data_IF_451057232251
#
_entry.id   IF_451057232251
#
_cell.length_a   1.000
_cell.length_b   1.000
_cell.length_c   1.000
_cell.angle_alpha   90.00
_cell.angle_beta   90.00
_cell.angle_gamma   90.00
#
_symmetry.space_group_name_H-M   'P 1'
#
loop_
_entity.id
_entity.type
_entity.pdbx_description
1 polymer ?
#
# COMPACT_ATOMS: atom_id res chain seq x y z
N UNK A 1 27.43 -29.74 -29.59
CA UNK A 1 26.78 -28.76 -29.73
C UNK A 1 25.91 -28.20 -28.79
N UNK A 2 26.57 -26.65 -28.89
CA UNK A 2 25.75 -26.29 -26.96
C UNK A 2 24.15 -25.82 -27.59
N UNK A 3 23.52 -26.96 -26.74
CA UNK A 3 22.12 -26.64 -26.47
C UNK A 3 21.67 -25.42 -26.73
N UNK A 4 21.06 -24.95 -27.47
CA UNK A 4 20.18 -23.45 -27.63
C UNK A 4 19.27 -23.69 -26.67
N UNK A 5 19.23 -22.82 -25.62
CA UNK A 5 18.35 -23.03 -24.47
C UNK A 5 17.82 -21.70 -24.30
N UNK A 6 16.65 -21.56 -24.25
CA UNK A 6 15.25 -20.63 -23.63
C UNK A 6 15.40 -19.92 -22.35
N UNK A 7 15.51 -21.06 -21.32
CA UNK A 7 15.93 -20.32 -19.78
C UNK A 7 16.69 -21.60 -19.33
N UNK A 8 17.96 -21.32 -18.57
CA UNK A 8 18.46 -21.56 -17.87
C UNK A 8 18.50 -22.37 -16.36
N UNK A 9 17.58 -21.77 -15.69
CA UNK A 9 16.81 -21.83 -14.69
C UNK A 9 15.00 -21.67 -14.28
N UNK A 10 14.10 -22.58 -13.62
CA UNK A 10 12.92 -22.31 -13.34
C UNK A 10 13.48 -22.49 -11.92
N UNK A 11 12.71 -21.62 -11.03
CA UNK A 11 12.45 -21.46 -9.45
C UNK A 11 11.61 -21.67 -9.08
N UNK A 12 11.19 -21.44 -7.57
CA UNK A 12 10.30 -21.23 -6.91
C UNK A 12 11.13 -21.06 -5.32
N UNK A 13 10.58 -19.80 -5.17
CA UNK A 13 11.22 -19.08 -4.23
C UNK A 13 10.10 -18.56 -2.79
N UNK A 14 10.46 -18.95 -1.81
CA UNK A 14 9.12 -18.53 -0.81
C UNK A 14 9.93 -18.75 0.56
N UNK A 15 9.02 -18.76 1.78
CA UNK A 15 9.03 -19.44 3.11
C UNK A 15 10.07 -20.42 3.19
N UNK A 16 11.12 -20.70 4.16
CA UNK A 16 11.74 -22.00 4.43
C UNK A 16 11.19 -22.38 5.31
N UNK A 17 11.33 -23.66 5.38
CA UNK A 17 11.02 -25.14 6.71
C UNK A 17 11.42 -24.01 8.09
N UNK A 18 13.22 -23.70 7.80
CA UNK A 18 13.36 -22.80 9.32
C UNK A 18 13.48 -21.36 9.04
N UNK A 19 12.73 -20.56 8.83
CA UNK A 19 12.20 -19.43 9.03
C UNK A 19 13.15 -18.33 9.87
N UNK A 20 13.60 -17.53 9.17
CA UNK A 20 14.67 -16.35 9.40
C UNK A 20 14.10 -15.21 9.35
N UNK A 21 14.22 -14.42 10.44
CA UNK A 21 13.46 -13.07 10.31
C UNK A 21 13.91 -12.17 9.16
N UNK A 22 13.15 -11.21 8.66
CA UNK A 22 13.93 -10.88 7.52
C UNK A 22 14.77 -8.86 8.06
N UNK A 23 15.72 -8.83 8.58
CA UNK A 23 16.38 -8.15 9.17
C UNK A 23 16.35 -6.73 8.52
N UNK A 24 16.51 -5.66 8.97
CA UNK A 24 16.05 -4.14 8.60
C UNK A 24 17.09 -3.41 7.48
N UNK A 25 18.30 -4.02 7.43
CA UNK A 25 19.45 -3.41 6.24
C UNK A 25 19.49 -4.79 5.10
N UNK A 26 18.50 -6.00 5.35
CA UNK A 26 18.53 -6.31 4.32
C UNK A 26 17.41 -6.12 3.10
N UNK A 27 16.31 -5.48 3.18
CA UNK A 27 15.61 -5.04 2.99
C UNK A 27 15.59 -3.75 1.89
N UNK A 28 16.87 -3.29 1.99
CA UNK A 28 17.34 -1.92 1.25
C UNK A 28 16.47 -0.86 1.74
N UNK A 29 16.75 0.49 1.13
CA UNK A 29 16.05 2.12 1.46
C UNK A 29 14.78 1.66 0.99
N UNK A 30 13.58 0.43 0.62
CA UNK A 30 12.82 0.49 0.72
C UNK A 30 11.51 0.46 2.08
N UNK A 31 12.37 1.13 2.99
CA UNK A 31 11.39 0.97 4.03
C UNK A 31 10.43 2.26 4.11
N UNK A 32 10.64 3.32 2.70
CA UNK A 32 9.58 4.16 3.27
C UNK A 32 8.20 4.14 3.28
N UNK A 33 7.96 2.79 3.45
CA UNK A 33 6.30 2.07 4.21
C UNK A 33 5.97 2.43 5.03
N UNK A 34 5.23 3.71 5.87
CA UNK A 34 4.71 3.47 7.33
C UNK A 34 4.28 2.29 7.83
N UNK A 35 5.10 2.29 9.02
CA UNK A 35 4.52 1.45 10.19
C UNK A 35 2.74 2.09 10.21
N UNK A 36 2.29 2.63 10.24
CA UNK A 36 1.20 3.01 10.24
C UNK A 36 0.16 2.34 9.80
N UNK A 37 -1.13 2.66 10.40
CA UNK A 37 -2.48 1.68 9.93
C UNK A 37 -2.75 2.67 8.73
N UNK A 38 -3.86 2.02 7.77
CA UNK A 38 -3.72 2.89 6.55
C UNK A 38 -5.24 3.93 6.90
N UNK A 39 -5.60 5.11 6.61
CA UNK A 39 -6.71 5.74 7.06
C UNK A 39 -7.91 5.02 6.89
N UNK A 40 -8.41 4.85 7.82
CA UNK A 40 -10.06 4.47 7.55
C UNK A 40 -10.98 5.92 7.40
N UNK A 41 -10.81 6.85 8.22
CA UNK A 41 -11.72 7.96 7.89
C UNK A 41 -10.98 9.16 8.11
N UNK A 42 -12.08 10.44 7.47
CA UNK A 42 -11.60 11.50 7.37
C UNK A 42 -12.54 12.53 7.78
N UNK A 43 -12.57 13.53 8.66
CA UNK A 43 -13.36 14.36 9.07
C UNK A 43 -12.63 15.49 9.22
N UNK A 44 -13.78 17.18 9.00
CA UNK A 44 -13.82 18.18 9.77
C UNK A 44 -14.11 18.49 11.27
N UNK A 45 -13.32 19.28 11.87
CA UNK A 45 -13.20 19.48 12.84
C UNK A 45 -13.32 21.72 13.33
N UNK A 46 -14.36 21.97 13.91
CA UNK A 46 -13.90 23.43 13.43
C UNK A 46 -13.71 23.87 15.56
N UNK A 47 -12.57 24.03 15.90
CA UNK A 47 -12.30 24.12 16.96
C UNK A 47 -12.95 25.68 17.79
N UNK A 48 -12.47 26.82 17.13
CA UNK A 48 -13.35 27.51 17.29
C UNK A 48 -14.86 27.38 17.54
N UNK A 49 -15.35 26.50 17.14
CA UNK A 49 -16.91 26.41 17.47
C UNK A 49 -17.27 25.82 18.93
N UNK A 50 -16.16 25.27 19.13
CA UNK A 50 -16.00 24.32 20.61
C UNK A 50 -15.75 22.57 20.49
N UNK A 51 -15.47 22.93 18.87
CA UNK A 51 -15.29 21.20 18.98
C UNK A 51 -14.20 20.42 18.90
N UNK A 52 -13.98 19.26 19.61
CA UNK A 52 -12.99 18.44 19.91
C UNK A 52 -12.71 17.31 18.59
N UNK A 53 -11.35 16.92 19.03
CA UNK A 53 -10.70 15.16 17.98
C UNK A 53 -11.57 14.56 18.76
N UNK A 54 -12.33 13.24 17.71
CA UNK A 54 -12.80 12.58 18.19
C UNK A 54 -11.39 11.37 18.83
N UNK A 55 -11.90 10.64 19.70
CA UNK A 55 -11.33 9.41 20.19
C UNK A 55 -10.57 8.66 18.89
N UNK A 56 -9.43 8.47 19.00
CA UNK A 56 -8.64 7.84 17.79
C UNK A 56 -8.41 8.34 16.69
N UNK A 57 -9.01 9.65 16.34
CA UNK A 57 -8.81 10.64 15.31
C UNK A 57 -7.00 11.20 15.85
N UNK A 58 -6.59 11.56 14.59
CA UNK A 58 -5.23 12.76 14.65
C UNK A 58 -5.82 13.87 13.94
N UNK A 59 -5.84 15.09 14.36
CA UNK A 59 -5.58 16.25 13.97
C UNK A 59 -4.24 17.01 12.79
N UNK A 60 -5.02 17.46 11.82
CA UNK A 60 -3.82 17.46 10.72
C UNK A 60 -3.57 19.14 11.11
N UNK A 61 -3.11 19.18 12.23
CA UNK A 61 -2.51 20.73 12.91
C UNK A 61 -1.69 21.49 11.68
N UNK A 62 -0.88 21.15 11.58
CA UNK A 62 0.59 21.80 10.71
C UNK A 62 0.44 21.71 9.28
N UNK A 63 0.42 21.74 8.24
CA UNK A 63 1.29 21.79 6.88
C UNK A 63 2.67 21.27 7.07
N UNK A 64 3.28 20.37 5.94
CA UNK A 64 4.24 19.75 6.23
C UNK A 64 5.55 20.53 6.46
N UNK A 65 5.56 21.72 6.25
CA UNK A 65 6.70 22.99 6.11
C UNK A 65 6.63 23.50 7.74
N UNK A 66 5.39 23.38 8.25
CA UNK A 66 4.71 23.97 9.76
C UNK A 66 3.94 25.34 9.94
N UNK A 67 3.39 25.58 8.75
CA UNK A 67 2.20 26.50 9.12
C UNK A 67 1.23 25.91 9.28
N UNK A 68 0.27 26.37 9.58
CA UNK A 68 -1.27 26.39 10.31
C UNK A 68 -1.54 25.78 9.16
N UNK A 69 -2.44 24.15 9.37
CA UNK A 69 -3.14 23.97 7.98
C UNK A 69 -4.61 24.26 8.19
N UNK A 70 -5.18 25.12 8.18
CA UNK A 70 -6.49 25.88 8.20
C UNK A 70 -6.53 25.32 6.49
N UNK A 71 -7.75 25.17 6.87
CA UNK A 71 -8.61 24.28 5.34
C UNK A 71 -9.16 25.86 4.52
N UNK A 72 -9.74 26.80 5.40
CA UNK A 72 -9.80 28.07 4.67
C UNK A 72 -9.09 29.15 5.27
N UNK A 73 -7.67 28.82 5.25
CA UNK A 73 -6.69 29.83 5.64
C UNK A 73 -6.25 31.51 5.03
N UNK A 74 -6.30 32.41 6.19
CA UNK A 74 -6.30 33.55 5.73
C UNK A 74 -7.67 33.95 5.29
N UNK A 75 -8.65 33.65 5.85
CA UNK A 75 -10.37 33.95 6.04
C UNK A 75 -10.30 35.06 6.78
N UNK A 76 -11.11 36.04 6.36
CA UNK A 76 -11.48 36.85 7.10
C UNK A 76 -13.11 36.49 8.16
N UNK A 77 -13.30 36.72 9.42
CA UNK A 77 -14.41 36.27 9.95
C UNK A 77 -15.02 35.07 9.62
N UNK A 78 -14.09 33.87 9.43
CA UNK A 78 -14.87 32.63 9.13
C UNK A 78 -13.84 31.81 10.60
N UNK A 79 -15.01 30.70 11.35
CA UNK A 79 -14.09 29.78 12.25
C UNK A 79 -13.23 28.22 11.35
N UNK A 80 -11.60 28.61 12.02
CA UNK A 80 -10.13 27.94 11.48
C UNK A 80 -11.26 26.50 11.60
N UNK A 81 -11.25 26.11 10.19
CA UNK A 81 -11.09 24.37 10.00
C UNK A 81 -10.26 23.76 9.51
N UNK A 82 -10.22 22.55 10.34
CA UNK A 82 -8.82 21.38 10.12
C UNK A 82 -9.60 20.26 9.79
N UNK A 83 -8.71 19.24 9.16
CA UNK A 83 -8.75 17.83 8.82
C UNK A 83 -8.43 17.19 10.22
N UNK A 84 -9.31 16.18 10.81
CA UNK A 84 -8.90 14.92 11.18
C UNK A 84 -9.11 13.63 10.21
N UNK A 85 -8.35 12.53 11.25
CA UNK A 85 -8.40 11.41 10.81
C UNK A 85 -8.77 10.05 11.30
N UNK A 86 -8.70 9.22 10.81
CA UNK A 86 -8.36 8.21 11.81
C UNK A 86 -7.83 6.85 11.28
N UNK A 87 -6.99 5.93 11.77
CA UNK A 87 -5.89 4.99 11.40
C UNK A 87 -6.65 3.72 12.29
N UNK A 88 -6.41 2.55 11.14
CA UNK A 88 -7.21 1.33 11.91
C UNK A 88 -7.11 0.56 10.58
N UNK A 89 -7.56 -0.89 11.39
CA UNK A 89 -7.53 -1.74 10.51
C UNK A 89 -9.07 -2.73 11.14
N UNK A 90 -9.38 -2.09 11.78
CA UNK A 90 -10.84 -2.44 12.31
C UNK A 90 -11.96 -2.48 11.43
N UNK A 91 -11.93 -1.43 9.60
CA UNK A 91 -13.02 -1.49 9.08
C UNK A 91 -11.86 -1.28 7.53
N UNK A 92 -12.70 -0.91 6.54
CA UNK A 92 -12.29 -0.83 4.97
C UNK A 92 -11.60 0.20 5.42
N UNK A 93 -10.16 0.30 4.54
CA UNK A 93 -9.32 1.86 4.56
C UNK A 93 -10.04 2.59 3.44
N UNK A 94 -9.45 3.78 3.20
CA UNK A 94 -10.04 4.94 2.11
C UNK A 94 -8.85 4.18 1.18
N UNK A 95 -9.64 4.53 0.07
CA UNK A 95 -8.89 3.83 -1.40
C UNK A 95 -8.80 5.52 -2.46
N UNK A 96 -9.31 6.18 -1.63
CA UNK A 96 -9.72 7.59 -2.43
C UNK A 96 -10.13 8.98 -1.29
N UNK A 97 -9.70 10.29 -1.51
CA UNK A 97 -10.02 11.43 -1.49
C UNK A 97 -10.29 12.38 -2.47
N UNK A 98 -11.01 13.23 -2.44
CA UNK A 98 -11.60 14.03 -3.27
C UNK A 98 -11.81 15.61 -2.73
N UNK A 99 -12.16 16.35 -3.21
CA UNK A 99 -12.67 17.85 -3.05
C UNK A 99 -14.11 17.98 -3.98
N UNK A 100 -15.27 18.66 -3.44
CA UNK A 100 -16.38 18.44 -4.15
C UNK A 100 -16.79 20.18 -4.24
N UNK A 101 -17.08 20.75 -5.15
CA UNK A 101 -17.68 22.32 -4.82
C UNK A 101 -19.45 21.53 -5.27
N UNK A 102 -20.05 22.02 -4.39
CA UNK A 102 -21.41 21.89 -4.62
C UNK A 102 -21.90 22.63 -5.85
N UNK A 103 -23.05 22.14 -6.41
CA UNK A 103 -23.61 21.67 -7.79
C UNK A 103 -22.73 22.02 -9.03
N UNK A 104 -21.81 22.25 -9.05
CA UNK A 104 -20.81 21.64 -9.92
C UNK A 104 -20.84 20.50 -10.72
N UNK A 105 -20.65 19.17 -9.85
CA UNK A 105 -20.32 18.00 -10.16
C UNK A 105 -20.92 17.05 -9.66
N UNK A 106 -21.34 15.95 -10.31
CA UNK A 106 -22.13 14.81 -9.67
C UNK A 106 -20.85 13.84 -8.63
N UNK A 107 -21.22 13.38 -7.50
CA UNK A 107 -20.59 12.57 -6.49
C UNK A 107 -20.99 10.85 -7.78
N UNK A 108 -19.24 10.61 -7.36
CA UNK A 108 -19.66 8.65 -7.99
C UNK A 108 -20.44 8.17 -7.12
N UNK A 109 -21.07 6.63 -7.64
CA UNK A 109 -21.46 5.77 -6.78
C UNK A 109 -20.82 5.45 -5.47
N UNK A 110 -20.06 5.51 -5.54
CA UNK A 110 -18.78 4.71 -4.59
C UNK A 110 -18.27 5.84 -3.52
N UNK A 111 -18.61 6.77 -3.96
CA UNK A 111 -18.09 7.73 -3.02
C UNK A 111 -19.03 8.49 -1.83
N UNK A 112 -18.64 9.02 -1.07
CA UNK A 112 -19.31 9.82 0.55
C UNK A 112 -18.62 11.14 0.14
N UNK A 113 -19.34 11.92 1.32
CA UNK A 113 -19.30 13.93 1.05
C UNK A 113 -19.23 13.65 2.95
N UNK A 114 -17.69 14.09 3.31
CA UNK A 114 -18.28 14.90 4.59
C UNK A 114 -19.06 15.66 4.93
N UNK A 115 -20.29 15.54 4.79
CA UNK A 115 -21.27 16.45 5.12
C UNK A 115 -21.17 17.27 6.16
N UNK A 116 -20.81 16.35 7.09
CA UNK A 116 -21.19 17.08 8.50
C UNK A 116 -19.72 17.36 9.34
N UNK A 117 -19.15 18.05 10.24
CA UNK A 117 -18.47 18.05 11.00
C UNK A 117 -18.50 17.43 12.06
N UNK A 118 -17.38 17.19 13.07
CA UNK A 118 -17.38 16.19 13.93
C UNK A 118 -18.53 16.72 15.22
N UNK A 119 -18.69 18.20 15.35
CA UNK A 119 -19.66 18.03 16.15
C UNK A 119 -20.84 18.40 15.06
N UNK A 120 -21.33 17.80 14.75
CA UNK A 120 -22.63 17.25 13.58
C UNK A 120 -23.27 19.08 12.95
N UNK A 121 -22.19 19.73 12.27
CA UNK A 121 -22.54 20.88 11.41
C UNK A 121 -22.09 21.04 10.34
N UNK A 122 -22.50 22.06 9.37
CA UNK A 122 -22.06 21.42 7.65
C UNK A 122 -20.79 21.79 7.83
N UNK A 123 -19.59 20.51 7.34
CA UNK A 123 -18.60 20.53 7.11
C UNK A 123 -18.37 21.52 5.57
N UNK A 124 -18.92 22.64 5.44
CA UNK A 124 -17.97 23.11 4.81
C UNK A 124 -16.84 23.83 4.95
N UNK A 125 -15.98 23.56 3.96
CA UNK A 125 -14.31 23.97 4.59
C UNK A 125 -13.92 25.30 3.84
N UNK A 126 -15.04 25.90 2.72
CA UNK A 126 -14.79 27.43 2.22
C UNK A 126 -15.83 28.30 3.01
N UNK A 127 -14.99 29.42 2.71
CA UNK A 127 -15.57 30.99 3.46
C UNK A 127 -15.98 31.73 2.64
N UNK A 128 -16.69 30.95 1.44
CA UNK A 128 -17.37 31.79 0.18
C UNK A 128 -18.63 31.42 0.33
N UNK A 129 -19.95 32.07 -0.66
CA UNK A 129 -21.12 31.58 -0.77
C UNK A 129 -20.93 30.15 -1.54
N UNK A 130 -19.99 29.60 -2.09
CA UNK A 130 -19.95 28.47 -2.89
C UNK A 130 -19.37 27.54 -1.40
N UNK A 131 -20.31 26.19 -1.72
CA UNK A 131 -20.01 25.39 -0.19
C UNK A 131 -18.55 24.45 -1.16
N UNK A 132 -17.80 23.96 -0.13
CA UNK A 132 -16.40 23.06 -0.80
C UNK A 132 -16.59 21.85 0.40
N UNK A 133 -16.80 21.21 0.06
CA UNK A 133 -16.67 19.62 0.67
C UNK A 133 -15.25 18.35 0.54
N UNK A 134 -14.95 18.07 1.26
CA UNK A 134 -14.38 17.00 0.96
C UNK A 134 -15.42 15.70 1.02
N UNK A 135 -14.01 14.53 0.20
CA UNK A 135 -15.23 13.23 -0.37
C UNK A 135 -13.99 12.02 -0.15
N UNK A 136 -14.62 10.84 -0.17
CA UNK A 136 -13.62 9.70 0.09
C UNK A 136 -14.39 8.73 -0.11
N UNK A 137 -13.65 7.44 -0.89
CA UNK A 137 -13.79 6.45 -1.68
C UNK A 137 -13.53 5.28 -0.74
N UNK A 138 -14.52 4.29 0.11
CA UNK A 138 -14.26 3.54 0.60
C UNK A 138 -13.74 2.40 0.11
N UNK A 139 -12.64 1.26 0.94
CA UNK A 139 -12.54 -0.23 0.20
C UNK A 139 -13.59 -0.76 0.40
N UNK A 140 -14.31 -1.43 -0.90
CA UNK A 140 -15.27 -2.90 -0.49
C UNK A 140 -14.94 -3.39 0.94
N UNK A 141 -15.73 -4.04 1.52
CA UNK A 141 -15.18 -5.23 2.85
C UNK A 141 -14.65 -6.10 2.00
N UNK A 142 -14.17 -6.50 0.74
CA UNK A 142 -14.29 -7.74 0.19
C UNK A 142 -12.82 -7.36 -0.79
N UNK A 143 -12.53 -6.49 -0.75
CA UNK A 143 -11.51 -6.02 -1.12
C UNK A 143 -9.75 -6.51 -1.16
N UNK A 144 -8.90 -6.82 -2.04
CA UNK A 144 -7.61 -7.92 -1.37
C UNK A 144 -6.84 -7.33 -0.62
N UNK A 145 -6.07 -7.52 -0.16
CA UNK A 145 -5.21 -7.34 1.25
C UNK A 145 -4.09 -6.50 0.88
N UNK A 146 -3.88 -6.34 -0.60
CA UNK A 146 -2.97 -6.14 -1.39
C UNK A 146 -3.52 -4.72 -2.19
N UNK A 147 -4.83 -4.16 -2.20
CA UNK A 147 -5.18 -3.25 -3.02
C UNK A 147 -4.34 -1.58 -2.47
N UNK A 148 -4.50 -0.91 -3.18
CA UNK A 148 -3.68 0.42 -3.14
C UNK A 148 -4.83 1.21 -2.16
N UNK A 149 -4.70 2.01 -1.25
CA UNK A 149 -5.18 2.71 -0.33
C UNK A 149 -4.63 3.80 0.72
N UNK A 150 -5.14 4.81 0.42
CA UNK A 150 -4.87 5.64 1.44
C UNK A 150 -4.15 5.69 2.41
N UNK A 151 -2.90 5.98 2.61
CA UNK A 151 -1.49 6.26 4.04
C UNK A 151 -1.53 7.15 4.56
N UNK A 152 -1.56 8.38 3.97
CA UNK A 152 -1.17 9.85 4.38
C UNK A 152 -2.22 10.95 3.63
N UNK A 153 -2.05 11.70 4.21
CA UNK A 153 -2.96 13.18 4.56
C UNK A 153 -2.07 14.30 4.49
N UNK A 154 -2.02 15.08 3.80
CA UNK A 154 -1.78 16.67 4.42
C UNK A 154 -2.40 17.88 3.57
N UNK A 155 -2.28 19.18 4.41
CA UNK A 155 -2.85 20.11 3.67
C UNK A 155 -1.67 20.95 3.43
N UNK A 156 -1.38 21.69 2.04
CA UNK A 156 -0.56 22.60 1.66
C UNK A 156 -1.21 24.12 1.30
N UNK A 157 -0.48 25.01 1.64
CA UNK A 157 -0.65 26.46 1.05
C UNK A 157 -0.01 27.35 0.12
N UNK A 158 -0.41 26.55 -0.97
CA UNK A 158 0.54 27.28 -2.02
C UNK A 158 1.18 28.19 -2.44
N UNK A 159 -0.12 29.61 -2.26
CA UNK A 159 0.00 30.65 -2.25
C UNK A 159 1.16 31.81 -0.94
N UNK A 160 1.67 30.31 0.05
CA UNK A 160 2.81 30.92 0.41
C UNK A 160 3.90 29.86 0.36
N UNK A 161 4.31 29.16 -0.88
CA UNK A 161 4.89 28.61 -1.68
C UNK A 161 5.29 27.17 -1.46
N UNK A 162 4.24 26.70 -0.53
CA UNK A 162 4.56 25.12 -0.26
C UNK A 162 4.03 23.97 -1.95
N UNK A 163 4.52 23.10 -1.65
CA UNK A 163 4.53 22.11 -2.85
C UNK A 163 3.82 20.55 -1.96
N UNK A 164 3.41 20.30 -3.00
CA UNK A 164 3.13 18.46 -2.18
C UNK A 164 4.34 18.12 -2.33
N UNK A 165 4.72 16.93 -1.47
CA UNK A 165 5.58 16.11 -0.33
C UNK A 165 6.05 14.96 -1.31
N UNK A 166 6.95 14.41 -1.71
CA UNK A 166 7.47 13.60 -2.34
C UNK A 166 6.11 12.27 -2.60
N UNK A 167 6.00 11.35 -3.69
CA UNK A 167 4.97 10.66 -3.57
C UNK A 167 3.28 11.35 -3.68
N UNK A 168 3.23 11.92 -2.71
CA UNK A 168 2.18 12.61 -2.66
C UNK A 168 1.04 12.89 -3.53
N UNK A 169 0.13 12.89 -4.01
CA UNK A 169 -1.16 13.14 -4.90
C UNK A 169 -1.70 14.74 -4.23
N UNK A 170 -1.35 16.09 -5.37
CA UNK A 170 -2.16 16.97 -4.70
C UNK A 170 -3.43 16.90 -5.44
N UNK A 171 -4.75 17.09 -4.67
CA UNK A 171 -6.44 17.39 -5.65
C UNK A 171 -6.58 18.57 -6.09
N UNK A 172 -5.89 19.02 -7.05
CA UNK A 172 -6.76 20.03 -8.12
C UNK A 172 -7.42 20.78 -7.46
N UNK A 173 -8.01 21.48 -6.57
CA UNK A 173 -8.85 21.99 -6.38
C UNK A 173 -8.66 23.28 -4.85
N UNK A 174 -8.77 24.19 -5.22
CA UNK A 174 -8.45 24.73 -3.88
C UNK A 174 -9.82 25.09 -3.08
N UNK A 175 -9.39 24.76 -1.52
CA UNK A 175 -10.50 24.48 -0.63
C UNK A 175 -11.00 26.04 -0.21
N UNK A 176 -10.56 26.75 -0.21
CA UNK A 176 -10.71 28.38 0.10
C UNK A 176 -10.82 29.31 -1.18
N UNK A 177 -11.94 29.21 -1.41
CA UNK A 177 -12.38 29.81 -2.54
C UNK A 177 -12.85 31.87 -2.15
N UNK A 178 -12.00 32.11 -0.82
CA UNK A 178 -12.68 33.75 -0.51
C UNK A 178 -11.65 34.59 -1.04
N UNK A 179 -12.38 35.72 -1.24
CA UNK A 179 -11.83 36.96 -2.30
C UNK A 179 -10.26 37.16 -1.77
N UNK A 180 -10.14 36.52 -0.51
CA UNK A 180 -8.98 37.21 0.17
C UNK A 180 -7.79 35.98 1.40
N UNK A 181 -8.41 34.75 0.65
CA UNK A 181 -7.84 33.67 1.44
C UNK A 181 -6.77 33.10 0.56
N UNK A 182 -6.04 32.22 1.09
CA UNK A 182 -5.17 31.74 0.61
C UNK A 182 -5.18 30.24 -0.12
N UNK A 183 -4.69 30.14 -1.36
CA UNK A 183 -4.40 28.98 -2.02
C UNK A 183 -4.32 27.46 -1.01
N UNK A 184 -5.40 26.95 -0.77
CA UNK A 184 -5.18 25.84 0.24
C UNK A 184 -5.72 24.31 -0.39
N UNK A 185 -4.94 23.68 -0.77
CA UNK A 185 -5.06 22.58 -1.24
C UNK A 185 -4.39 20.93 -0.40
N UNK A 186 -5.60 19.98 -0.48
CA UNK A 186 -5.49 19.13 0.29
C UNK A 186 -4.60 17.88 -0.94
N UNK A 187 -3.53 17.07 -0.15
CA UNK A 187 -2.84 16.10 -0.52
C UNK A 187 -2.72 14.57 -0.03
N UNK A 188 -2.99 13.22 -0.55
CA UNK A 188 -2.63 12.37 0.00
C UNK A 188 -1.60 11.78 -0.58
N UNK A 189 -1.60 10.58 0.06
CA UNK A 189 -0.49 9.79 -0.47
C UNK A 189 -1.35 8.23 -0.09
N UNK A 190 -1.20 7.40 -1.76
CA UNK A 190 -1.65 6.02 -1.49
C UNK A 190 0.17 4.89 -1.93
N UNK A 191 -0.66 3.91 -1.11
CA UNK A 191 0.56 3.03 -1.29
C UNK A 191 -0.40 1.33 -1.45
N UNK A 192 0.26 0.30 -1.48
CA UNK A 192 -0.40 -0.99 -1.17
C UNK A 192 -0.57 -1.07 0.19
N UNK A 193 -2.21 -1.72 0.73
CA UNK A 193 -2.32 -2.26 1.89
C UNK A 193 -1.45 -3.09 2.29
N UNK A 194 -0.91 -3.48 3.61
CA UNK A 194 -0.52 -4.08 4.10
C UNK A 194 -0.97 -4.96 5.30
N UNK A 195 -2.07 -6.29 5.49
CA UNK A 195 -2.19 -6.56 6.53
C UNK A 195 -1.15 -6.87 7.47
N UNK A 196 -1.45 -7.41 9.00
CA UNK A 196 -0.80 -7.99 9.55
C UNK A 196 0.39 -8.79 9.35
N UNK A 197 1.36 -9.18 9.23
CA UNK A 197 2.53 -10.05 8.56
C UNK A 197 3.33 -9.82 9.33
N UNK A 198 4.72 -11.09 8.90
CA UNK A 198 5.99 -11.25 9.36
C UNK A 198 6.65 -11.63 8.08
N UNK A 199 7.83 -10.86 8.26
CA UNK A 199 8.45 -10.89 6.70
C UNK A 199 9.57 -11.72 6.82
N UNK A 200 10.45 -12.62 6.40
CA UNK A 200 11.10 -13.81 6.49
C UNK A 200 12.22 -13.27 5.03
N UNK A 201 13.17 -14.02 5.70
CA UNK A 201 14.67 -13.97 4.40
C UNK A 201 14.01 -15.07 3.64
N UNK A 202 13.68 -14.93 2.51
CA UNK A 202 13.06 -15.74 1.40
C UNK A 202 13.84 -16.64 0.55
N UNK A 203 14.25 -18.20 0.73
CA UNK A 203 15.18 -19.17 0.05
C UNK A 203 14.17 -19.94 -1.29
N UNK A 204 15.15 -20.55 -2.15
CA UNK A 204 15.12 -21.34 -3.06
C UNK A 204 14.50 -22.80 -2.26
N UNK A 205 12.40 -22.63 -2.36
CA UNK A 205 12.32 -23.87 -2.28
C UNK A 205 12.69 -25.49 -3.18
N UNK A 206 12.73 -24.63 -4.43
CA UNK A 206 13.01 -25.79 -5.46
C UNK A 206 13.79 -25.12 -6.63
N UNK A 207 14.60 -25.55 -7.43
CA UNK A 207 14.94 -24.96 -8.54
C UNK A 207 15.31 -26.48 -9.46
N UNK A 208 14.92 -26.23 -10.93
CA UNK A 208 15.64 -27.00 -12.11
C UNK A 208 16.61 -26.02 -13.18
N UNK A 209 17.41 -26.57 -13.64
CA UNK A 209 18.10 -27.88 -12.81
C UNK A 209 18.56 -27.81 -11.24
N UNK A 210 18.72 -28.57 -10.78
CA UNK A 210 19.01 -29.19 -9.42
C UNK A 210 21.17 -28.66 -9.49
N UNK A 211 21.50 -29.05 -10.32
CA UNK A 211 22.65 -29.29 -10.36
C UNK A 211 23.49 -27.62 -10.99
N UNK A 212 24.30 -26.81 -11.20
CA UNK A 212 24.57 -25.64 -11.37
C UNK A 212 25.43 -26.09 -12.65
N UNK A 213 24.78 -24.89 -13.77
CA UNK A 213 25.10 -25.21 -15.19
C UNK A 213 26.95 -24.93 -15.24
N UNK A 214 27.97 -25.27 -15.84
CA UNK A 214 29.04 -24.48 -16.72
C UNK A 214 28.80 -23.18 -16.71
N UNK A 215 27.71 -23.21 -17.79
CA UNK A 215 27.68 -21.52 -18.52
C UNK A 215 27.02 -20.68 -17.49
N UNK A 216 26.60 -20.98 -16.63
CA UNK A 216 25.59 -20.28 -15.46
C UNK A 216 25.49 -20.95 -14.13
N UNK A 217 26.79 -20.62 -13.36
CA UNK A 217 26.15 -20.69 -12.04
C UNK A 217 24.91 -20.28 -11.27
N UNK A 218 24.09 -20.76 -10.76
CA UNK A 218 23.00 -20.56 -10.22
C UNK A 218 23.27 -19.07 -9.17
N UNK A 219 22.68 -17.67 -9.42
CA UNK A 219 22.78 -16.84 -8.95
C UNK A 219 22.10 -16.99 -7.31
N UNK A 220 22.87 -16.89 -5.82
CA UNK A 220 22.20 -17.21 -4.67
C UNK A 220 21.35 -16.06 -4.02
N UNK A 221 21.59 -15.10 -4.96
CA UNK A 221 20.46 -13.66 -4.37
C UNK A 221 18.93 -14.03 -5.03
N UNK A 222 18.94 -14.82 -6.26
CA UNK A 222 17.48 -14.48 -6.79
C UNK A 222 16.30 -14.90 -5.95
N UNK A 223 16.62 -15.23 -4.74
CA UNK A 223 15.43 -15.41 -3.73
C UNK A 223 15.08 -14.07 -3.20
N UNK A 224 15.94 -13.13 -3.24
CA UNK A 224 15.68 -11.88 -2.70
C UNK A 224 15.03 -10.79 -3.92
N UNK A 225 15.24 -11.46 -5.35
CA UNK A 225 14.74 -10.84 -6.17
C UNK A 225 13.14 -10.99 -6.76
N UNK A 226 13.29 -12.48 -6.77
CA UNK A 226 12.02 -12.97 -6.55
C UNK A 226 11.09 -12.39 -5.36
N UNK A 227 11.46 -12.17 -4.57
CA UNK A 227 10.40 -11.96 -3.07
C UNK A 227 11.10 -10.72 -2.42
N UNK A 228 11.46 -9.53 -3.12
CA UNK A 228 11.71 -8.63 -2.38
C UNK A 228 12.02 -7.88 -1.03
N UNK A 229 10.52 -7.86 -1.10
CA UNK A 229 10.33 -7.61 0.24
C UNK A 229 9.91 -8.85 1.44
N UNK A 230 10.45 -9.68 1.63
CA UNK A 230 10.44 -11.29 2.19
C UNK A 230 9.59 -12.20 1.70
N UNK A 231 9.67 -13.22 2.53
CA UNK A 231 8.75 -14.28 2.41
C UNK A 231 7.74 -14.20 3.09
N UNK A 232 6.50 -13.58 3.23
CA UNK A 232 5.50 -13.02 4.56
C UNK A 232 4.75 -13.58 4.60
N UNK A 233 4.12 -13.94 5.73
CA UNK A 233 3.37 -14.81 6.17
C UNK A 233 2.23 -13.63 6.98
N UNK A 234 1.15 -13.87 6.11
CA UNK A 234 0.23 -12.50 6.05
C UNK A 234 -1.34 -12.82 6.97
N UNK A 235 -1.56 -12.31 7.57
CA UNK A 235 -3.27 -12.70 8.49
C UNK A 235 -4.31 -11.55 7.64
N UNK A 236 -5.03 -12.32 7.22
CA UNK A 236 -6.07 -12.09 6.20
C UNK A 236 -7.54 -12.03 6.65
N UNK A 237 -8.70 -11.45 6.02
CA UNK A 237 -9.76 -11.72 6.86
C UNK A 237 -10.44 -12.56 5.95
N UNK A 238 -11.39 -13.30 6.20
CA UNK A 238 -11.85 -14.19 5.65
C UNK A 238 -13.11 -13.97 4.05
N UNK A 239 -13.23 -12.90 4.42
CA UNK A 239 -14.25 -12.59 3.44
C UNK A 239 -12.97 -11.64 2.13
N UNK A 240 -11.75 -11.53 2.70
CA UNK A 240 -10.86 -10.64 1.76
C UNK A 240 -10.92 -11.24 0.30
N UNK A 241 -10.81 -10.50 -1.01
CA UNK A 241 -10.77 -11.80 -2.12
C UNK A 241 -8.99 -12.01 -2.36
N UNK A 242 -8.88 -12.73 -2.67
CA UNK A 242 -7.27 -13.27 -2.99
C UNK A 242 -6.39 -12.52 -3.88
N UNK A 243 -5.41 -11.79 -3.77
CA UNK A 243 -4.76 -11.11 -4.51
C UNK A 243 -4.52 -11.95 -6.01
N UNK A 244 -4.66 -10.98 -6.93
CA UNK A 244 -4.35 -11.94 -8.09
C UNK A 244 -2.82 -11.95 -8.28
N UNK A 245 -2.06 -12.79 -8.69
CA UNK A 245 -0.64 -13.10 -9.18
C UNK A 245 0.28 -12.12 -10.05
N UNK A 246 0.92 -11.37 -9.72
CA UNK A 246 1.80 -10.09 -9.72
C UNK A 246 3.01 -10.70 -10.85
N UNK A 247 3.39 -10.72 -12.10
CA UNK A 247 4.63 -10.57 -12.67
C UNK A 247 5.38 -9.41 -12.50
N UNK A 248 6.44 -9.72 -12.28
CA UNK A 248 8.04 -8.62 -11.78
C UNK A 248 9.03 -9.14 -13.09
N UNK A 249 10.24 -8.07 -13.29
CA UNK A 249 11.25 -8.78 -13.88
C UNK A 249 12.37 -8.12 -12.96
N UNK A 250 13.57 -8.98 -13.05
CA UNK A 250 14.96 -7.94 -12.65
C UNK A 250 15.94 -8.69 -13.52
N UNK A 251 17.22 -8.02 -13.29
CA UNK A 251 18.37 -8.16 -14.25
C UNK A 251 19.46 -8.20 -12.84
N UNK A 252 20.47 -9.54 -13.17
CA UNK A 252 21.34 -9.88 -11.89
C UNK A 252 22.63 -9.62 -13.07
N UNK A 253 23.37 -8.81 -12.52
CA UNK A 253 25.03 -8.57 -13.17
C UNK A 253 26.01 -9.87 -12.34
N UNK A 254 26.12 -10.73 -13.12
CA UNK A 254 26.97 -11.91 -12.27
C UNK A 254 28.85 -10.86 -11.83
N UNK A 255 29.53 -11.17 -11.01
CA UNK A 255 30.88 -10.83 -10.23
C UNK A 255 31.37 -10.10 -11.02
N UNK A 256 31.60 -10.75 -12.53
CA UNK A 256 32.59 -10.29 -13.34
C UNK A 256 31.99 -9.07 -14.44
N UNK A 257 30.30 -8.64 -14.20
CA UNK A 257 29.85 -7.50 -14.91
C UNK A 257 29.73 -7.62 -16.18
N UNK A 258 30.56 -8.99 -16.50
CA UNK A 258 30.47 -9.72 -18.39
C UNK A 258 29.10 -9.88 -19.17
N UNK A 259 28.19 -10.92 -17.83
CA UNK A 259 27.25 -11.31 -18.00
C UNK A 259 25.79 -11.00 -17.15
N UNK A 260 25.09 -10.73 -18.40
CA UNK A 260 23.54 -10.13 -17.50
C UNK A 260 22.92 -11.34 -17.40
N UNK A 261 21.75 -11.44 -16.41
CA UNK A 261 20.81 -12.69 -16.37
C UNK A 261 19.32 -12.26 -16.23
N UNK A 262 18.68 -12.26 -17.12
CA UNK A 262 17.04 -11.71 -16.45
C UNK A 262 16.64 -12.72 -15.89
N UNK A 263 15.42 -12.34 -14.98
CA UNK A 263 14.67 -13.27 -14.54
C UNK A 263 13.22 -12.42 -14.67
N UNK A 264 12.04 -13.20 -14.86
CA UNK A 264 10.66 -13.51 -15.37
C UNK A 264 10.69 -13.90 -14.10
N UNK A 265 9.52 -13.30 -13.27
CA UNK A 265 9.11 -13.77 -11.75
C UNK A 265 7.63 -13.77 -11.73
N UNK A 266 6.91 -14.83 -11.34
CA UNK A 266 5.40 -14.43 -11.19
C UNK A 266 4.87 -14.61 -9.36
N UNK A 267 4.64 -14.06 -9.29
CA UNK A 267 4.49 -14.20 -6.91
C UNK A 267 2.80 -14.02 -7.06
N UNK A 268 2.55 -14.54 -6.06
CA UNK A 268 0.98 -15.30 -5.75
C UNK A 268 1.16 -16.00 -4.35
N UNK A 269 -0.16 -16.01 -3.90
CA UNK A 269 -0.33 -16.38 -2.32
C UNK A 269 -0.62 -17.86 -2.66
N UNK A 270 -0.85 -18.35 -1.52
CA UNK A 270 -1.26 -19.65 -1.38
C UNK A 270 -1.24 -19.63 0.21
N UNK A 271 -2.57 -20.48 0.34
CA UNK A 271 -2.86 -20.84 2.21
C UNK A 271 -2.22 -21.30 2.90
N UNK A 272 -2.12 -21.11 4.09
CA UNK A 272 -1.11 -21.48 4.93
C UNK A 272 -1.84 -21.48 6.47
N UNK A 273 -1.77 -23.23 6.18
CA UNK A 273 -2.56 -23.82 8.15
C UNK A 273 -2.13 -23.02 9.31
N UNK A 274 -3.29 -22.48 9.94
CA UNK A 274 -3.18 -22.14 11.03
C UNK A 274 -2.49 -22.77 11.70
N UNK A 275 -2.47 -24.14 12.15
CA UNK A 275 -2.32 -25.24 13.26
C UNK A 275 -0.69 -25.43 12.79
N UNK A 276 -0.22 -24.53 12.42
CA UNK A 276 1.59 -24.53 12.10
C UNK A 276 1.96 -23.06 12.06
N UNK A 277 1.25 -22.16 13.16
CA UNK A 277 1.92 -21.03 13.91
C UNK A 277 2.30 -21.30 15.04
N UNK A 278 3.76 -21.18 15.51
CA UNK A 278 4.03 -20.93 16.66
C UNK A 278 2.96 -19.43 17.33
N UNK A 279 3.18 -19.80 18.73
CA UNK A 279 2.94 -18.97 19.73
C UNK A 279 3.62 -17.31 19.61
N UNK A 280 4.34 -17.64 19.26
CA UNK A 280 5.17 -15.92 18.45
C UNK A 280 4.70 -15.67 17.35
N UNK A 281 4.83 -16.26 16.53
CA UNK A 281 3.56 -15.94 15.23
C UNK A 281 2.30 -15.61 15.50
N UNK A 282 1.59 -16.22 15.98
CA UNK A 282 0.16 -15.61 16.68
C UNK A 282 -0.27 -14.50 17.42
N UNK A 283 1.14 -14.20 18.29
CA UNK A 283 1.82 -12.64 18.70
C UNK A 283 1.25 -11.71 17.62
N UNK A 284 2.84 -11.34 16.98
CA UNK A 284 2.93 -11.18 16.02
C UNK A 284 2.54 -10.55 15.11
N UNK A 285 1.64 -11.73 14.50
CA UNK A 285 0.28 -11.54 13.22
C UNK A 285 -1.00 -10.88 14.42
N UNK A 286 -1.17 -10.26 15.54
CA UNK A 286 -2.45 -10.13 16.48
C UNK A 286 -3.27 -10.71 16.43
N UNK A 287 -3.09 -12.25 16.16
CA UNK A 287 -4.39 -12.88 16.63
C UNK A 287 -4.33 -13.26 18.20
N UNK A 288 -5.11 -12.29 18.43
CA UNK A 288 -5.52 -11.88 19.94
C UNK A 288 -7.18 -12.14 19.68
N UNK A 289 -7.82 -11.79 20.87
CA UNK A 289 -9.40 -11.60 21.09
C UNK A 289 -10.18 -11.08 19.86
N UNK A 290 -10.86 -12.09 19.40
CA UNK A 290 -12.09 -11.72 17.93
C UNK A 290 -11.12 -12.06 16.92
N UNK A 291 -9.92 -12.17 16.90
CA UNK A 291 -9.50 -12.76 15.45
C UNK A 291 -9.34 -14.02 15.71
N UNK A 292 -9.59 -15.22 14.94
CA UNK A 292 -9.78 -16.33 14.92
C UNK A 292 -9.95 -17.11 13.52
N UNK A 293 -9.66 -18.78 13.35
CA UNK A 293 -10.14 -18.92 12.18
C UNK A 293 -11.11 -19.36 11.32
N UNK A 294 -12.13 -18.56 11.94
CA UNK A 294 -13.47 -18.26 11.34
C UNK A 294 -13.63 -16.36 10.79
N UNK A 295 -13.01 -16.50 11.55
CA UNK A 295 -12.60 -15.13 10.92
C UNK A 295 -11.78 -14.18 10.21
N UNK A 296 -10.34 -15.30 10.04
CA UNK A 296 -9.59 -14.50 9.62
C UNK A 296 -8.80 -16.16 8.97
N UNK A 297 -8.01 -16.02 8.09
CA UNK A 297 -6.90 -16.85 7.37
C UNK A 297 -5.89 -16.87 7.20
N UNK A 298 -4.16 -17.32 7.46
CA UNK A 298 -3.39 -17.31 7.35
C UNK A 298 -2.77 -17.46 5.55
N UNK A 299 -2.07 -16.47 4.89
CA UNK A 299 -0.93 -17.19 3.55
C UNK A 299 0.13 -16.68 3.61
N UNK A 300 0.43 -17.27 2.59
CA UNK A 300 2.19 -17.29 2.28
C UNK A 300 2.10 -16.70 1.14
N UNK A 301 3.16 -15.78 0.51
CA UNK A 301 3.89 -15.50 -0.40
C UNK A 301 4.60 -16.45 -1.62
N UNK A 302 4.48 -16.67 -2.54
CA UNK A 302 5.36 -17.50 -3.07
C UNK A 302 5.37 -17.10 -4.74
N UNK A 303 6.70 -17.17 -5.28
CA UNK A 303 7.26 -16.90 -6.34
C UNK A 303 7.83 -18.09 -7.38
N UNK A 304 7.56 -17.97 -8.40
CA UNK A 304 7.92 -18.73 -9.50
C UNK A 304 8.71 -17.78 -10.90
N UNK A 305 9.63 -18.21 -11.16
CA UNK A 305 11.25 -17.33 -11.80
C UNK A 305 11.39 -18.33 -12.90
N UNK A 306 11.69 -17.95 -13.98
CA UNK A 306 12.32 -18.34 -14.80
C UNK A 306 13.68 -17.48 -15.25
N UNK A 307 15.09 -17.94 -14.78
CA UNK A 307 16.47 -17.11 -15.12
C UNK A 307 16.57 -17.84 -16.78
N UNK A 308 17.35 -16.32 -17.21
CA UNK A 308 17.61 -16.67 -18.54
C UNK A 308 18.55 -15.57 -19.25
N UNK A 309 19.49 -16.07 -19.83
CA UNK A 309 20.54 -14.83 -20.45
C UNK A 309 19.87 -14.35 -21.53
N UNK A 310 18.56 -14.53 -22.28
CA UNK A 310 17.96 -13.90 -22.83
C UNK A 310 16.70 -13.41 -22.90
N UNK A 311 16.18 -12.34 -22.94
CA UNK A 311 15.56 -11.07 -22.19
C UNK A 311 13.82 -11.48 -22.73
N UNK A 312 13.50 -12.21 -22.54
CA UNK A 312 12.09 -12.71 -23.03
C UNK A 312 10.69 -12.34 -22.36
N UNK A 313 10.91 -11.46 -21.73
CA UNK A 313 10.13 -11.26 -20.46
C UNK A 313 8.67 -11.75 -21.05
N UNK A 314 8.08 -11.21 -21.83
CA UNK A 314 6.45 -11.23 -22.27
C UNK A 314 5.86 -12.68 -22.46
N UNK A 315 7.11 -13.38 -22.94
CA UNK A 315 6.58 -15.06 -23.42
C UNK A 315 6.83 -15.56 -21.54
N UNK A 316 7.38 -15.57 -20.57
CA UNK A 316 7.81 -16.16 -20.04
C UNK A 316 6.94 -15.61 -18.72
N UNK A 317 5.97 -14.75 -18.92
CA UNK A 317 4.80 -14.19 -18.39
C UNK A 317 3.88 -14.98 -18.56
N UNK A 318 3.47 -15.31 -19.36
CA UNK A 318 2.27 -15.84 -20.48
C UNK A 318 2.62 -17.57 -20.13
N UNK A 319 3.61 -17.89 -19.93
CA UNK A 319 4.25 -19.20 -19.43
C UNK A 319 4.20 -19.19 -18.04
N UNK A 320 4.50 -18.65 -17.21
CA UNK A 320 4.43 -18.78 -15.69
C UNK A 320 2.89 -18.74 -15.56
N UNK A 321 2.26 -18.05 -15.77
CA UNK A 321 0.87 -17.71 -15.99
C UNK A 321 0.07 -18.77 -15.88
N UNK A 322 0.42 -19.75 -16.79
CA UNK A 322 -0.68 -20.79 -17.61
C UNK A 322 -0.07 -22.28 -16.48
N UNK A 323 1.27 -22.37 -16.14
CA UNK A 323 1.94 -22.88 -15.00
C UNK A 323 0.96 -22.66 -13.85
N UNK A 324 1.32 -21.59 -13.31
CA UNK A 324 0.05 -21.23 -12.30
C UNK A 324 -1.03 -21.52 -12.28
N UNK A 325 -1.92 -21.41 -13.14
CA UNK A 325 -3.13 -22.20 -13.57
C UNK A 325 -3.22 -23.61 -13.67
N UNK A 326 -2.30 -24.35 -14.20
CA UNK A 326 -2.35 -25.48 -13.97
C UNK A 326 -2.21 -26.14 -12.24
N UNK A 327 -1.49 -25.55 -11.69
CA UNK A 327 -1.60 -25.97 -10.02
C UNK A 327 -2.63 -25.78 -9.30
N UNK A 328 -3.22 -25.02 -9.86
CA UNK A 328 -4.47 -25.17 -8.94
C UNK A 328 -5.75 -25.65 -9.51
#
# INVERSE_FOLDING_TARGET
>A
MEERRVADYFVVAGLPEKPELLDDSDSGHLKGYSTKPPITDIGVVFPGLGETVPNGYELIELTPTGLVADLNHGSMRSPECFLCIRRGRDRPPLVDIGVMYEGKERLMADAEMVLMSVGERLANVNNSTAKTFITYRRAHPTAPCNALVVVDVCVIVASKGEFPPHAFCMIAKNLNKGLMGSDVFLCYKKSMNRPPLIAYKPEVLFRYPTIDRRSLVFPTSVPLFCLPMGATLELWPNNAVTPKPVFSTFVLTVADATDKVYGSAVTFYESYPHTQLSESQMDQLGWRAGVSHNTHSVHINKCICLLSRWPFSDTFERWLLYILVLMH
#
